data_IF_486091946884
#
_entry.id   IF_486091946884
#
_cell.length_a   1.000
_cell.length_b   1.000
_cell.length_c   1.000
_cell.angle_alpha   90.00
_cell.angle_beta   90.00
_cell.angle_gamma   90.00
#
_symmetry.space_group_name_H-M   'P 1'
#
loop_
_entity.id
_entity.type
_entity.pdbx_description
1 polymer ?
#
# COMPACT_ATOMS: atom_id res chain seq x y z
N UNK A 1 -43.63 -5.24 21.13
CA UNK A 1 -42.63 -6.83 21.34
C UNK A 1 -41.62 -6.71 20.64
N UNK A 2 -40.32 -6.70 20.60
CA UNK A 2 -39.03 -7.04 19.62
C UNK A 2 -39.13 -8.28 19.12
N UNK A 3 -38.88 -8.99 18.15
CA UNK A 3 -38.45 -10.40 17.99
C UNK A 3 -37.30 -10.19 18.14
N UNK A 4 -36.69 -10.48 19.18
CA UNK A 4 -34.63 -11.21 18.87
C UNK A 4 -34.94 -11.69 18.24
N UNK A 5 -35.40 -13.00 18.33
CA UNK A 5 -35.04 -14.15 17.58
C UNK A 5 -34.47 -14.27 16.56
N UNK A 6 -35.19 -13.16 15.59
CA UNK A 6 -34.50 -13.30 13.96
C UNK A 6 -32.79 -12.73 14.05
N UNK A 7 -32.48 -12.15 14.93
CA UNK A 7 -30.94 -11.99 15.08
C UNK A 7 -30.14 -13.44 15.57
N UNK A 8 -28.80 -13.19 14.79
CA UNK A 8 -27.90 -14.13 15.31
C UNK A 8 -27.63 -14.02 16.40
N UNK A 9 -26.74 -15.17 17.64
CA UNK A 9 -25.70 -14.65 18.40
C UNK A 9 -24.88 -13.36 18.80
N UNK A 10 -24.24 -13.12 17.13
CA UNK A 10 -22.79 -12.19 16.88
C UNK A 10 -23.87 -10.72 17.18
N UNK A 11 -24.95 -10.89 16.45
CA UNK A 11 -26.13 -9.43 16.02
C UNK A 11 -26.43 -9.49 18.00
N UNK A 12 -27.23 -10.32 18.71
CA UNK A 12 -27.46 -10.36 19.96
C UNK A 12 -26.34 -9.57 21.03
N UNK A 13 -25.07 -9.98 20.83
CA UNK A 13 -24.03 -10.04 21.22
C UNK A 13 -23.58 -7.89 21.33
N UNK A 14 -23.95 -7.33 20.04
CA UNK A 14 -23.70 -6.13 19.55
C UNK A 14 -24.64 -5.10 20.26
N UNK A 15 -26.12 -5.97 20.05
CA UNK A 15 -27.28 -5.07 20.84
C UNK A 15 -27.40 -5.10 22.20
N UNK A 16 -26.73 -6.20 23.08
CA UNK A 16 -26.53 -5.63 24.12
C UNK A 16 -25.42 -5.25 24.93
N UNK A 17 -24.59 -4.91 23.84
CA UNK A 17 -22.99 -3.82 24.20
C UNK A 17 -23.55 -2.67 24.07
N UNK A 18 -24.29 -2.39 23.14
CA UNK A 18 -25.34 -1.11 22.78
C UNK A 18 -26.08 -0.65 23.73
N UNK A 19 -26.64 -1.93 24.71
CA UNK A 19 -27.33 -1.36 25.68
C UNK A 19 -26.72 -1.31 27.14
N UNK A 20 -25.35 -1.54 27.09
CA UNK A 20 -24.89 -1.73 28.21
C UNK A 20 -25.11 -3.39 28.84
N UNK A 21 -25.97 -3.58 28.15
CA UNK A 21 -25.60 -5.25 28.94
C UNK A 21 -24.92 -6.08 28.79
N UNK A 22 -24.09 -6.87 29.58
CA UNK A 22 -23.09 -8.32 30.13
C UNK A 22 -23.29 -9.23 30.15
N UNK A 23 -23.51 -10.22 28.83
CA UNK A 23 -23.57 -11.55 29.12
C UNK A 23 -22.69 -12.66 29.75
N UNK A 24 -22.75 -13.21 30.45
CA UNK A 24 -21.84 -14.31 31.11
C UNK A 24 -20.89 -15.21 29.72
N UNK A 25 -20.11 -15.58 30.25
CA UNK A 25 -18.89 -16.26 28.93
C UNK A 25 -19.76 -17.49 28.63
N UNK A 26 -20.15 -18.22 27.54
CA UNK A 26 -20.90 -19.36 27.06
C UNK A 26 -22.48 -18.96 27.04
N UNK A 27 -23.59 -18.03 27.50
CA UNK A 27 -24.51 -18.41 27.78
C UNK A 27 -25.07 -18.38 26.31
N UNK A 28 -26.53 -19.07 26.51
CA UNK A 28 -26.64 -19.37 24.95
C UNK A 28 -27.74 -18.22 24.46
N UNK A 29 -28.11 -18.60 23.17
CA UNK A 29 -29.12 -17.74 22.76
C UNK A 29 -30.39 -17.21 23.38
N UNK A 30 -31.18 -18.59 23.66
CA UNK A 30 -32.57 -18.39 24.66
C UNK A 30 -32.09 -17.20 25.67
N UNK A 31 -31.21 -17.34 26.65
CA UNK A 31 -30.55 -16.82 27.59
C UNK A 31 -29.92 -15.29 27.65
N UNK A 32 -29.53 -15.17 26.07
CA UNK A 32 -29.57 -13.62 25.40
C UNK A 32 -30.66 -12.88 25.49
N UNK A 33 -31.83 -13.55 24.75
CA UNK A 33 -33.39 -12.60 25.02
C UNK A 33 -33.73 -12.56 25.54
N UNK A 34 -33.65 -13.88 27.08
CA UNK A 34 -34.43 -13.35 28.10
C UNK A 34 -33.81 -11.82 29.22
N UNK A 35 -32.52 -12.28 29.02
CA UNK A 35 -31.23 -11.10 29.51
C UNK A 35 -31.72 -9.46 28.80
N UNK A 36 -31.79 -9.54 27.95
CA UNK A 36 -32.32 -8.31 27.26
C UNK A 36 -33.75 -8.14 27.41
N UNK A 37 -34.50 -8.43 27.30
CA UNK A 37 -36.02 -8.33 27.46
C UNK A 37 -36.14 -8.17 29.15
N UNK A 38 -34.99 -8.35 29.93
CA UNK A 38 -35.37 -8.57 31.39
C UNK A 38 -34.43 -6.87 31.85
N UNK A 39 -33.85 -6.83 30.89
CA UNK A 39 -32.90 -5.09 31.14
C UNK A 39 -33.78 -3.89 31.28
N UNK A 40 -35.27 -4.05 31.31
CA UNK A 40 -36.33 -2.78 31.66
C UNK A 40 -35.28 -1.75 30.10
N UNK A 41 -35.13 -1.55 29.20
CA UNK A 41 -34.85 -0.87 28.01
C UNK A 41 -36.28 -0.47 27.81
N UNK A 42 -36.02 0.67 27.03
CA UNK A 42 -37.26 1.03 26.64
C UNK A 42 -37.88 0.71 25.04
N UNK A 43 -38.43 0.14 24.67
CA UNK A 43 -39.42 -0.88 23.85
C UNK A 43 -39.08 0.09 22.17
N UNK A 44 -39.40 1.52 22.41
CA UNK A 44 -38.61 2.18 21.05
C UNK A 44 -37.34 2.04 20.86
N UNK A 45 -36.78 2.27 21.79
CA UNK A 45 -35.06 2.35 21.53
C UNK A 45 -34.53 0.69 21.00
N UNK A 46 -35.21 -0.37 21.68
CA UNK A 46 -35.08 -1.94 21.18
C UNK A 46 -35.46 -1.96 19.76
N UNK A 47 -36.36 -1.44 19.69
CA UNK A 47 -36.77 -1.98 18.11
C UNK A 47 -36.27 -0.85 17.33
N UNK A 48 -35.71 0.10 17.21
CA UNK A 48 -35.36 0.92 16.42
C UNK A 48 -33.66 0.29 16.51
N UNK A 49 -33.33 -0.16 16.99
CA UNK A 49 -31.76 -1.02 17.43
C UNK A 49 -31.84 -2.34 16.51
N UNK A 50 -32.92 -3.53 16.85
CA UNK A 50 -33.61 -4.38 15.86
C UNK A 50 -33.35 -4.25 14.24
N UNK A 51 -34.53 -2.96 14.04
CA UNK A 51 -34.19 -2.79 12.97
C UNK A 51 -32.67 -2.57 12.47
N UNK A 52 -32.21 -1.40 12.91
CA UNK A 52 -30.46 -1.39 12.35
C UNK A 52 -29.81 -2.61 12.16
N UNK A 53 -29.87 -3.86 13.26
CA UNK A 53 -29.17 -5.04 12.94
C UNK A 53 -29.80 -6.17 11.77
N UNK A 54 -30.92 -5.84 12.06
CA UNK A 54 -32.06 -6.72 10.25
C UNK A 54 -31.44 -6.11 9.23
N UNK A 55 -31.32 -4.53 9.05
CA UNK A 55 -30.66 -4.77 8.00
C UNK A 55 -29.10 -4.63 7.71
N UNK A 56 -28.67 -5.18 8.47
CA UNK A 56 -26.85 -5.72 8.56
C UNK A 56 -27.00 -7.42 7.73
N UNK A 57 -27.90 -7.49 7.95
CA UNK A 57 -28.35 -9.11 7.84
C UNK A 57 -28.58 -9.37 6.39
N UNK A 58 -29.41 -8.23 5.61
CA UNK A 58 -29.65 -8.21 3.84
C UNK A 58 -28.27 -7.69 3.24
N UNK A 59 -27.32 -7.94 3.87
CA UNK A 59 -25.96 -7.59 3.09
C UNK A 59 -25.35 -8.63 2.68
N UNK A 60 -25.36 -9.35 1.65
CA UNK A 60 -24.83 -10.73 1.05
C UNK A 60 -23.20 -10.81 1.45
N UNK A 61 -22.43 -11.15 2.23
CA UNK A 61 -21.30 -11.46 2.68
C UNK A 61 -20.93 -11.64 0.82
N UNK A 62 -19.97 -11.23 -0.13
CA UNK A 62 -19.24 -11.64 -0.82
C UNK A 62 -18.40 -12.83 -0.35
N UNK A 63 -18.93 -13.72 -1.48
CA UNK A 63 -18.21 -14.91 -1.18
C UNK A 63 -16.77 -15.09 -1.87
N UNK A 64 -15.63 -15.57 -1.06
CA UNK A 64 -14.04 -15.34 -1.22
C UNK A 64 -14.49 -15.80 -3.08
N UNK A 65 -14.88 -16.46 -3.74
CA UNK A 65 -15.13 -16.69 -5.11
C UNK A 65 -15.53 -15.88 -5.38
N UNK A 66 -16.32 -14.54 -5.53
CA UNK A 66 -17.03 -13.10 -6.05
C UNK A 66 -15.74 -12.26 -6.11
N UNK A 67 -15.00 -12.11 -4.64
CA UNK A 67 -13.62 -11.45 -4.39
C UNK A 67 -12.75 -11.70 -5.30
N UNK A 68 -12.49 -12.94 -5.87
CA UNK A 68 -11.33 -13.41 -6.17
C UNK A 68 -11.85 -13.55 -7.98
N UNK A 69 -12.83 -13.08 -8.27
CA UNK A 69 -13.22 -13.21 -9.76
C UNK A 69 -13.18 -11.48 -9.92
N UNK A 70 -13.92 -10.50 -8.92
CA UNK A 70 -13.35 -8.94 -9.38
C UNK A 70 -11.94 -8.59 -9.34
N UNK A 71 -10.99 -9.09 -8.16
CA UNK A 71 -9.64 -9.23 -8.37
C UNK A 71 -8.66 -9.44 -9.73
N UNK A 72 -9.26 -10.62 -9.85
CA UNK A 72 -8.65 -10.84 -11.37
C UNK A 72 -9.22 -10.30 -12.73
N UNK A 73 -10.46 -9.43 -12.54
CA UNK A 73 -11.11 -8.17 -13.35
C UNK A 73 -9.68 -7.30 -13.05
N UNK A 74 -10.14 -6.94 -12.21
CA UNK A 74 -9.39 -5.80 -11.87
C UNK A 74 -7.22 -5.35 -12.27
N UNK A 75 -7.04 -6.93 -12.00
CA UNK A 75 -5.42 -7.33 -12.56
C UNK A 75 -5.51 -7.58 -14.09
N UNK A 76 -6.49 -8.11 -14.77
CA UNK A 76 -6.58 -7.81 -16.13
C UNK A 76 -6.58 -6.38 -17.03
N UNK A 77 -7.37 -5.61 -16.15
CA UNK A 77 -7.32 -4.28 -16.40
C UNK A 77 -6.33 -3.33 -16.60
N UNK A 78 -5.44 -3.86 -15.20
CA UNK A 78 -3.60 -3.47 -15.58
C UNK A 78 -3.34 -3.35 -15.93
N UNK A 79 -2.98 -4.97 -16.26
CA UNK A 79 -2.24 -5.68 -17.71
C UNK A 79 -2.51 -5.16 -18.87
N UNK A 80 -3.41 -4.64 -18.93
CA UNK A 80 -4.21 -4.09 -20.47
C UNK A 80 -3.22 -2.73 -20.50
N UNK A 81 -3.54 -2.01 -19.38
CA UNK A 81 -3.32 -0.96 -19.33
C UNK A 81 -1.76 -0.54 -19.03
N UNK A 82 -0.82 -1.64 -18.71
CA UNK A 82 0.15 -1.58 -18.53
C UNK A 82 1.04 -1.72 -20.39
N UNK A 83 -0.10 -2.91 -20.97
CA UNK A 83 0.32 -3.33 -22.16
C UNK A 83 -0.06 -2.06 -23.67
N UNK A 84 -0.63 -1.37 -22.99
CA UNK A 84 -1.15 -0.27 -24.28
C UNK A 84 -0.34 0.94 -23.64
N UNK A 85 0.74 1.32 -22.27
CA UNK A 85 1.79 2.14 -22.01
C UNK A 85 3.14 1.65 -22.65
N UNK A 86 3.74 0.44 -22.19
CA UNK A 86 4.41 0.08 -23.41
C UNK A 86 4.44 -0.32 -24.93
N UNK A 87 2.89 0.06 -25.77
CA UNK A 87 2.94 -0.21 -27.13
C UNK A 87 3.38 1.84 -27.49
N UNK A 88 2.72 2.81 -26.64
CA UNK A 88 3.00 4.15 -26.42
C UNK A 88 4.07 4.26 -26.57
N UNK A 89 5.28 4.17 -25.33
CA UNK A 89 6.61 3.87 -25.28
C UNK A 89 7.28 3.61 -26.84
N UNK A 90 6.88 2.59 -27.40
CA UNK A 90 7.61 1.83 -28.33
C UNK A 90 7.44 2.54 -29.23
N UNK A 91 6.17 3.41 -29.72
CA UNK A 91 6.31 4.27 -30.95
C UNK A 91 6.70 5.67 -30.28
N UNK A 92 7.25 6.28 -29.41
CA UNK A 92 7.75 7.23 -29.19
C UNK A 92 9.23 7.51 -29.67
N UNK A 93 9.69 5.65 -29.51
CA UNK A 93 11.39 5.87 -30.05
C UNK A 93 11.81 6.10 -31.06
N UNK A 94 10.76 6.60 -32.02
CA UNK A 94 11.04 6.48 -33.54
C UNK A 94 11.16 8.12 -34.33
N UNK A 95 11.55 9.36 -33.77
CA UNK A 95 11.68 10.35 -33.78
C UNK A 95 11.98 11.65 -33.05
N UNK A 96 13.98 11.02 -33.60
CA UNK A 96 14.93 12.12 -33.63
C UNK A 96 15.78 12.26 -34.47
N UNK A 97 15.18 12.54 -35.17
CA UNK A 97 16.01 13.71 -36.57
C UNK A 97 17.47 14.28 -35.96
N UNK A 98 18.49 13.85 -36.23
CA UNK A 98 19.25 14.62 -35.96
C UNK A 98 19.44 16.03 -36.63
N UNK A 99 20.39 16.86 -35.16
CA UNK A 99 20.98 18.13 -35.78
C UNK A 99 21.33 18.59 -34.46
N UNK A 100 22.69 18.38 -34.43
CA UNK A 100 23.61 19.90 -33.81
C UNK A 100 24.20 19.49 -32.64
N UNK A 101 25.78 18.79 -32.69
CA UNK A 101 26.74 19.20 -32.08
C UNK A 101 26.33 20.63 -30.69
N UNK A 102 26.04 19.43 -29.19
CA UNK A 102 26.59 19.30 -27.90
C UNK A 102 25.73 18.60 -27.53
N UNK A 103 26.97 17.47 -26.79
CA UNK A 103 26.75 16.81 -25.86
C UNK A 103 26.04 16.69 -24.58
N UNK A 104 24.69 17.45 -25.11
CA UNK A 104 23.56 16.88 -23.83
C UNK A 104 23.20 15.49 -23.69
N UNK A 105 23.84 14.35 -22.20
CA UNK A 105 23.29 13.91 -21.96
C UNK A 105 22.22 13.43 -22.04
N UNK A 106 21.19 13.30 -23.65
CA UNK A 106 19.99 12.88 -23.09
C UNK A 106 20.25 11.67 -22.29
N UNK A 107 19.61 11.66 -20.80
CA UNK A 107 19.24 11.43 -19.85
C UNK A 107 17.98 9.84 -20.13
N UNK A 108 19.04 8.90 -20.84
CA UNK A 108 18.65 7.44 -21.36
C UNK A 108 17.38 6.86 -19.54
N UNK A 109 16.57 6.87 -19.75
CA UNK A 109 15.92 6.09 -18.54
C UNK A 109 16.69 4.55 -17.50
N UNK A 110 17.73 4.51 -18.72
CA UNK A 110 18.24 2.71 -18.57
C UNK A 110 19.02 2.96 -17.06
N UNK A 111 18.51 1.87 -16.79
CA UNK A 111 19.24 1.28 -15.29
C UNK A 111 20.60 1.75 -15.40
N UNK A 112 20.93 0.89 -15.97
CA UNK A 112 22.38 0.59 -16.21
C UNK A 112 23.48 2.21 -16.15
N UNK A 113 23.08 3.10 -16.97
CA UNK A 113 23.34 4.28 -17.37
C UNK A 113 23.41 5.23 -15.95
N UNK A 114 22.11 5.05 -15.29
CA UNK A 114 22.27 5.58 -13.97
C UNK A 114 23.14 5.05 -13.11
N UNK A 115 23.67 3.55 -13.17
CA UNK A 115 24.12 2.87 -12.35
C UNK A 115 25.59 3.38 -12.28
N UNK A 116 26.01 3.41 -13.80
CA UNK A 116 27.39 4.09 -13.54
C UNK A 116 27.55 5.63 -13.89
N UNK A 117 26.23 5.96 -13.88
CA UNK A 117 26.35 7.90 -13.59
C UNK A 117 26.96 7.88 -11.56
N UNK A 118 26.06 7.04 -11.08
CA UNK A 118 26.31 6.67 -9.48
C UNK A 118 27.60 6.25 -9.07
N UNK A 119 28.43 5.24 -10.13
CA UNK A 119 29.57 4.73 -9.50
C UNK A 119 30.55 5.91 -10.49
N UNK A 120 30.58 6.63 -11.13
CA UNK A 120 31.42 8.07 -11.43
C UNK A 120 31.47 9.13 -10.36
N UNK A 121 30.52 9.40 -9.71
CA UNK A 121 30.30 10.10 -8.55
C UNK A 121 31.17 10.10 -7.33
N UNK A 122 31.32 8.93 -7.00
CA UNK A 122 31.84 8.92 -5.57
C UNK A 122 32.96 7.94 -6.04
N UNK A 123 33.97 8.20 -5.46
CA UNK A 123 35.36 7.24 -5.43
C UNK A 123 35.26 6.45 -4.79
N UNK A 124 36.10 4.87 -4.89
CA UNK A 124 36.41 4.06 -4.09
C UNK A 124 37.02 4.32 -2.77
N UNK A 125 36.86 4.12 -1.70
CA UNK A 125 36.92 4.68 -0.58
C UNK A 125 36.15 5.36 0.23
N UNK A 126 35.33 6.53 -1.13
CA UNK A 126 34.73 7.79 -0.53
C UNK A 126 33.26 7.21 0.20
N UNK A 127 32.74 8.45 1.14
CA UNK A 127 31.44 7.67 1.53
C UNK A 127 30.63 9.32 1.04
N UNK A 128 29.33 9.15 1.07
CA UNK A 128 28.50 10.03 0.71
C UNK A 128 27.06 10.07 1.28
N UNK A 129 26.62 11.02 2.10
CA UNK A 129 25.04 10.62 2.51
C UNK A 129 23.88 10.91 1.35
N UNK A 130 22.97 10.31 1.79
CA UNK A 130 21.78 10.08 0.81
C UNK A 130 21.62 11.71 0.78
N UNK A 131 21.36 12.53 1.87
CA UNK A 131 21.10 13.81 1.22
C UNK A 131 22.04 14.54 0.29
N UNK A 132 23.48 14.84 0.70
CA UNK A 132 24.52 14.95 -0.46
C UNK A 132 24.07 14.46 -1.81
N UNK A 133 23.94 13.38 -2.06
CA UNK A 133 23.69 12.93 -3.45
C UNK A 133 22.27 13.18 -4.31
N UNK A 134 21.14 13.30 -3.52
CA UNK A 134 19.95 13.68 -3.58
C UNK A 134 20.03 15.17 -3.78
N UNK A 135 20.86 16.45 -3.53
CA UNK A 135 21.14 17.55 -3.48
C UNK A 135 22.00 17.82 -4.65
N UNK A 136 22.42 16.97 -5.80
CA UNK A 136 23.21 16.78 -7.11
C UNK A 136 22.27 17.33 -7.95
N UNK A 137 22.73 18.39 -8.15
CA UNK A 137 21.38 18.89 -9.86
C UNK A 137 21.57 17.60 -10.92
N UNK A 138 22.48 17.10 -11.33
CA UNK A 138 22.29 16.02 -12.02
C UNK A 138 21.63 14.52 -11.64
N UNK A 139 21.70 14.48 -10.25
CA UNK A 139 20.80 13.39 -9.70
C UNK A 139 19.25 14.04 -10.14
N UNK A 140 18.83 14.79 -9.30
CA UNK A 140 17.37 15.42 -9.68
C UNK A 140 16.67 15.29 -10.35
N UNK A 141 17.56 15.07 -11.82
CA UNK A 141 16.86 14.74 -12.97
C UNK A 141 15.82 13.53 -12.75
N UNK A 142 16.62 12.31 -12.39
CA UNK A 142 16.69 11.40 -12.13
C UNK A 142 15.28 10.99 -11.49
N UNK A 143 14.00 10.15 -11.67
CA UNK A 143 12.95 9.72 -10.74
C UNK A 143 13.58 9.15 -9.19
N UNK A 144 13.11 9.41 -8.70
CA UNK A 144 13.49 9.32 -7.27
C UNK A 144 13.24 7.58 -6.96
N UNK A 145 12.55 6.65 -7.40
CA UNK A 145 12.18 5.30 -7.73
C UNK A 145 13.43 4.25 -8.46
N UNK A 146 13.79 5.12 -9.42
CA UNK A 146 14.73 4.71 -10.44
C UNK A 146 15.77 4.68 -9.77
N UNK A 147 16.07 5.99 -8.93
CA UNK A 147 17.65 5.97 -8.30
C UNK A 147 17.86 5.28 -7.12
N UNK A 148 16.25 5.29 -6.08
CA UNK A 148 16.19 4.41 -4.96
C UNK A 148 16.94 2.72 -5.60
N UNK A 149 15.72 2.29 -6.47
CA UNK A 149 16.54 0.97 -7.41
C UNK A 149 18.13 0.96 -7.80
N UNK A 150 18.56 1.68 -8.52
CA UNK A 150 19.76 1.45 -8.87
C UNK A 150 20.73 1.57 -7.56
N UNK A 151 20.16 2.13 -6.66
CA UNK A 151 21.51 2.28 -5.46
C UNK A 151 21.55 0.75 -4.55
N UNK A 152 19.82 -0.22 -4.92
CA UNK A 152 20.16 -0.90 -4.14
C UNK A 152 20.48 -2.40 -5.19
N UNK A 153 20.24 -1.65 -6.26
CA UNK A 153 21.31 -2.85 -7.23
C UNK A 153 22.86 -2.79 -7.13
N UNK A 154 23.26 -1.56 -6.76
CA UNK A 154 24.80 -1.23 -6.85
C UNK A 154 25.27 -1.95 -5.01
N UNK A 155 24.27 -1.82 -4.21
CA UNK A 155 24.52 -2.67 -3.02
C UNK A 155 24.82 -4.14 -3.14
N UNK A 156 23.63 -4.84 -3.50
CA UNK A 156 23.71 -6.03 -3.94
C UNK A 156 24.70 -6.81 -4.83
N UNK A 157 24.92 -5.43 -5.56
CA UNK A 157 26.34 -5.84 -6.88
C UNK A 157 27.78 -5.72 -6.03
N UNK A 158 28.21 -5.41 -4.94
CA UNK A 158 28.91 -5.07 -3.67
C UNK A 158 29.58 -4.35 -4.27
N UNK A 159 29.26 -3.14 -4.69
CA UNK A 159 29.80 -2.07 -4.85
C UNK A 159 29.68 -0.70 -4.08
N UNK A 160 28.79 -0.95 -3.53
CA UNK A 160 28.06 0.39 -2.25
C UNK A 160 28.13 -0.55 -1.10
N UNK A 161 27.78 -0.39 0.17
CA UNK A 161 27.64 -0.37 1.48
C UNK A 161 26.86 0.36 1.88
N UNK A 162 25.54 0.50 2.24
CA UNK A 162 24.46 1.15 2.44
C UNK A 162 24.59 1.07 4.13
N UNK A 163 25.20 2.15 5.01
CA UNK A 163 25.43 2.16 6.41
C UNK A 163 24.01 3.36 6.68
N UNK A 164 23.77 3.13 7.84
CA UNK A 164 23.04 3.94 8.96
C UNK A 164 23.89 5.19 8.95
N UNK A 165 23.01 6.60 8.91
CA UNK A 165 24.09 7.56 8.50
C UNK A 165 22.77 8.86 9.27
N UNK A 166 23.13 9.75 9.60
CA UNK A 166 22.65 11.21 10.01
C UNK A 166 22.29 11.91 8.37
N UNK A 167 20.93 11.06 8.10
CA UNK A 167 20.55 11.54 6.91
C UNK A 167 19.34 12.22 7.08
N UNK A 168 18.26 13.25 6.08
CA UNK A 168 17.05 13.40 6.63
C UNK A 168 16.61 12.46 5.67
N UNK A 169 16.76 12.52 4.33
CA UNK A 169 16.31 11.26 3.55
C UNK A 169 17.49 10.08 3.74
N UNK A 170 16.21 8.77 4.09
CA UNK A 170 17.07 7.59 3.76
C UNK A 170 16.28 6.66 2.23
N UNK A 171 17.23 5.60 2.63
CA UNK A 171 16.41 4.93 1.68
C UNK A 171 16.62 3.72 1.96
N UNK A 172 15.18 3.09 2.09
CA UNK A 172 15.03 1.75 2.76
C UNK A 172 14.39 2.18 4.04
N UNK A 173 14.42 3.34 4.74
CA UNK A 173 14.15 3.58 6.14
C UNK A 173 15.52 3.63 6.84
N UNK A 174 16.55 3.17 6.13
CA UNK A 174 17.78 2.74 7.27
C UNK A 174 18.91 3.05 6.70
N UNK A 175 19.33 3.42 5.19
CA UNK A 175 20.53 3.64 4.95
C UNK A 175 20.60 5.00 4.35
N UNK A 176 21.29 5.96 5.48
CA UNK A 176 21.51 7.13 5.37
C UNK A 176 23.20 7.60 4.54
N UNK A 177 23.90 6.65 4.59
CA UNK A 177 25.18 7.29 4.08
C UNK A 177 25.89 5.93 3.21
N UNK A 178 26.33 6.04 1.61
CA UNK A 178 26.79 5.28 0.73
C UNK A 178 28.65 5.09 0.96
N UNK A 179 28.83 4.21 1.45
CA UNK A 179 30.44 3.60 1.24
C UNK A 179 30.78 3.42 -0.06
N UNK A 180 31.45 4.08 -0.69
CA UNK A 180 32.02 2.83 -2.31
C UNK A 180 33.07 1.85 -1.79
N UNK A 181 32.95 0.68 -1.91
CA UNK A 181 33.83 -0.61 -1.54
C UNK A 181 34.61 -0.52 -3.36
#
# INVERSE_FOLDING_TARGET
>A
MANLNELTVSLLDRLAKECGIKFKKGTKKPEKIATIKNAGIEETYLEQLLNKYLAQKSIPRKTSKDAISELKGRVKLLEEQVRFLMSEISVSKVSLTKKDDRDIITFTTDLADIKKFIKSIISPGESITIDELIELKEIQKIPLIALKHSIYDLIEEGIFNGVPGNSRQKIGGKIGTLIRT
#
